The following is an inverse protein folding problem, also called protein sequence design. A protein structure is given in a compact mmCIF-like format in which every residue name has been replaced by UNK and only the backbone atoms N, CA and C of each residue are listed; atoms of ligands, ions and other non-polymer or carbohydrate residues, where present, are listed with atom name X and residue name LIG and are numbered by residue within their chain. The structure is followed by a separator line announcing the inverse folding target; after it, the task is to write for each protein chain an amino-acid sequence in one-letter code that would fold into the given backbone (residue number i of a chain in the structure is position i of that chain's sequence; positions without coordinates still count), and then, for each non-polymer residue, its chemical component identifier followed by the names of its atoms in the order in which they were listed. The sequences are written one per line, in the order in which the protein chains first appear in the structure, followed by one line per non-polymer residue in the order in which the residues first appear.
data_IF_561549669745
#
_entry.id   IF_561549669745
#
_cell.length_a   1.000
_cell.length_b   1.000
_cell.length_c   1.000
_cell.angle_alpha   90.00
_cell.angle_beta   90.00
_cell.angle_gamma   90.00
#
_symmetry.space_group_name_H-M   'P 1'
#
loop_
_entity.id
_entity.type
_entity.pdbx_description
1 polymer ?
#
# COMPACT_ATOMS: atom_id res chain seq x y z
N UNK A 1 -8.76 11.23 -22.13
CA UNK A 1 -8.12 12.29 -21.19
C UNK A 1 -7.72 11.10 -20.27
N UNK A 2 -6.05 10.68 -20.85
CA UNK A 2 -5.21 9.12 -19.80
C UNK A 2 -5.31 10.13 -18.57
N UNK A 3 -5.96 9.53 -17.70
CA UNK A 3 -5.76 9.83 -16.07
C UNK A 3 -4.48 9.09 -15.98
N UNK A 4 -4.01 10.24 -15.19
CA UNK A 4 -2.29 9.79 -14.91
C UNK A 4 -2.53 8.94 -13.96
N UNK A 5 -1.95 7.44 -13.42
CA UNK A 5 -1.85 7.01 -12.62
C UNK A 5 -1.40 6.86 -11.67
N UNK A 6 -2.07 7.25 -10.34
CA UNK A 6 -1.26 7.11 -8.97
C UNK A 6 -0.12 6.02 -8.71
N UNK A 7 0.86 6.27 -8.06
CA UNK A 7 1.65 5.18 -7.13
C UNK A 7 0.71 4.77 -6.10
N UNK A 8 1.15 3.35 -5.79
CA UNK A 8 0.17 3.08 -4.64
C UNK A 8 1.02 3.64 -3.36
N UNK A 9 0.20 4.28 -2.54
CA UNK A 9 0.89 5.09 -1.47
C UNK A 9 1.80 4.43 -0.30
N UNK A 10 1.94 3.15 -0.26
CA UNK A 10 3.39 2.70 0.21
C UNK A 10 4.64 2.82 -0.75
N UNK A 11 4.31 3.31 -1.99
CA UNK A 11 5.54 3.38 -2.49
C UNK A 11 5.53 4.73 -2.94
N UNK A 12 4.92 5.45 -2.56
CA UNK A 12 5.19 7.12 -3.07
C UNK A 12 5.44 7.59 -2.38
N UNK A 13 7.03 7.41 -1.57
CA UNK A 13 7.61 7.58 -0.83
C UNK A 13 9.21 8.73 -1.49
N UNK A 14 8.47 9.42 -1.85
CA UNK A 14 9.71 10.74 -3.05
C UNK A 14 9.74 11.82 -1.92
N UNK A 15 9.16 12.14 -0.57
CA UNK A 15 9.92 12.63 0.58
C UNK A 15 10.57 11.96 1.32
N UNK A 16 11.09 10.72 0.89
CA UNK A 16 11.47 10.10 1.77
C UNK A 16 13.09 10.19 1.44
N UNK A 17 13.05 9.47 -0.32
CA UNK A 17 14.27 9.85 -1.22
C UNK A 17 14.60 11.25 -1.36
N UNK A 18 14.14 12.36 -0.85
CA UNK A 18 14.66 13.67 -1.17
C UNK A 18 14.99 13.67 0.62
N UNK A 19 14.86 13.13 1.43
CA UNK A 19 15.68 12.85 2.76
C UNK A 19 16.88 12.28 2.73
N UNK A 20 17.03 11.04 1.40
CA UNK A 20 18.58 10.53 1.58
C UNK A 20 18.94 11.19 0.94
N UNK A 21 18.94 11.89 -0.33
CA UNK A 21 19.88 13.22 -1.16
C UNK A 21 20.08 14.04 -0.38
N UNK A 22 19.19 14.52 0.58
CA UNK A 22 19.59 16.33 1.28
C UNK A 22 20.50 15.33 2.42
N UNK A 23 21.03 14.03 2.75
CA UNK A 23 21.90 13.44 3.98
C UNK A 23 22.99 13.07 3.32
N UNK A 24 23.19 12.79 2.20
CA UNK A 24 24.35 12.22 1.41
C UNK A 24 25.31 13.26 0.61
N UNK A 25 26.53 12.85 0.82
CA UNK A 25 27.59 13.19 0.29
C UNK A 25 28.36 12.32 -1.23
N UNK A 26 27.63 11.49 -0.67
CA UNK A 26 28.13 10.40 -2.07
C UNK A 26 27.79 10.39 -3.65
N UNK A 27 28.07 10.57 -4.59
CA UNK A 27 27.67 10.48 -6.00
C UNK A 27 27.08 9.09 -6.44
N UNK A 28 27.38 8.34 -5.63
CA UNK A 28 26.41 6.77 -6.52
C UNK A 28 25.32 7.12 -5.95
N UNK A 29 25.37 7.10 -4.18
CA UNK A 29 23.69 6.93 -3.78
C UNK A 29 22.70 8.37 -3.89
N UNK A 30 23.46 9.27 -4.55
CA UNK A 30 22.81 10.17 -5.21
C UNK A 30 22.22 9.76 -6.66
N UNK A 31 23.01 8.83 -7.33
CA UNK A 31 22.69 8.45 -9.29
C UNK A 31 21.35 7.26 -8.53
N UNK A 32 21.41 6.66 -7.67
CA UNK A 32 20.83 5.43 -6.99
C UNK A 32 19.69 6.23 -6.60
N UNK A 33 19.48 7.53 -5.96
CA UNK A 33 18.23 7.94 -5.78
C UNK A 33 17.21 8.19 -7.04
N UNK A 34 18.26 8.84 -8.34
CA UNK A 34 17.43 9.64 -9.53
C UNK A 34 17.31 8.21 -10.38
N UNK A 35 17.97 7.01 -10.24
CA UNK A 35 17.38 6.23 -11.03
C UNK A 35 16.06 5.36 -10.20
N UNK A 36 15.99 5.50 -8.98
CA UNK A 36 14.50 5.03 -8.27
C UNK A 36 13.96 5.90 -8.51
N UNK A 37 13.55 7.32 -8.56
CA UNK A 37 12.80 8.01 -9.19
C UNK A 37 12.18 8.38 -10.45
N UNK A 38 13.04 7.57 -11.59
CA UNK A 38 12.62 7.26 -12.40
C UNK A 38 12.10 6.34 -12.65
N UNK A 39 12.42 5.23 -12.34
CA UNK A 39 11.41 3.82 -12.28
C UNK A 39 10.54 3.60 -11.61
N UNK A 40 9.61 4.68 -10.57
CA UNK A 40 9.04 4.48 -9.94
C UNK A 40 7.70 5.82 -11.12
N UNK A 41 8.49 6.74 -11.79
CA UNK A 41 7.95 7.09 -12.92
C UNK A 41 7.18 6.35 -13.95
N UNK A 42 8.38 5.56 -14.34
CA UNK A 42 7.73 4.44 -15.63
C UNK A 42 6.75 3.68 -14.90
N UNK A 43 6.83 3.30 -13.46
CA UNK A 43 5.70 2.68 -12.92
C UNK A 43 3.87 3.15 -12.90
N UNK A 44 4.35 4.29 -13.28
CA UNK A 44 3.06 5.13 -13.63
C UNK A 44 2.49 4.86 -14.55
N UNK A 45 3.38 5.07 -16.09
CA UNK A 45 2.87 4.85 -17.26
C UNK A 45 2.99 3.49 -17.56
N UNK A 46 3.77 2.70 -16.93
CA UNK A 46 3.42 1.32 -17.42
C UNK A 46 2.02 0.09 -17.78
N UNK A 47 2.03 -0.43 -18.74
CA UNK A 47 1.39 -1.54 -18.23
C UNK A 47 1.34 -2.57 -17.07
N UNK A 48 0.40 -3.56 -16.64
CA UNK A 48 0.51 -3.99 -15.19
C UNK A 48 1.58 -6.02 -15.95
N UNK A 49 1.37 -5.80 -17.04
CA UNK A 49 2.15 -7.29 -16.86
C UNK A 49 3.78 -7.07 -17.35
N UNK A 50 4.06 -5.71 -17.21
CA UNK A 50 5.36 -5.48 -17.37
C UNK A 50 6.11 -4.80 -15.68
N UNK A 51 4.95 -4.99 -14.84
CA UNK A 51 5.09 -4.03 -13.42
C UNK A 51 6.02 -5.54 -12.56
N UNK A 52 5.94 -6.54 -13.05
CA UNK A 52 7.28 -7.51 -11.72
C UNK A 52 8.47 -6.97 -11.91
N UNK A 53 8.75 -7.18 -13.22
CA UNK A 53 10.67 -6.87 -13.74
C UNK A 53 10.74 -5.77 -13.23
N UNK A 54 10.03 -4.79 -13.18
CA UNK A 54 10.24 -3.24 -12.47
C UNK A 54 10.41 -3.01 -11.10
N UNK A 55 9.43 -3.96 -10.50
CA UNK A 55 9.89 -3.94 -8.75
C UNK A 55 10.81 -4.84 -8.71
N UNK A 56 11.19 -5.45 -9.52
CA UNK A 56 12.61 -6.16 -9.39
C UNK A 56 13.22 -5.54 -9.15
N UNK A 57 13.49 -4.34 -10.51
CA UNK A 57 14.85 -3.25 -10.76
C UNK A 57 14.48 -2.52 -9.62
N UNK A 58 13.24 -1.91 -9.01
CA UNK A 58 13.67 -0.75 -8.12
C UNK A 58 14.01 -1.56 -6.60
N UNK A 59 13.62 -2.53 -6.57
CA UNK A 59 14.02 -3.51 -5.21
C UNK A 59 15.67 -3.87 -5.34
N UNK A 60 16.32 -4.11 -6.24
CA UNK A 60 17.60 -4.09 -6.91
C UNK A 60 18.39 -2.66 -6.43
N UNK A 61 18.00 -1.28 -6.93
CA UNK A 61 18.02 0.19 -6.72
C UNK A 61 18.33 -0.04 -5.55
N UNK A 62 17.25 -0.06 -4.62
CA UNK A 62 17.15 0.08 -3.65
C UNK A 62 18.18 -0.59 -2.39
N UNK A 63 18.65 -1.79 -3.02
CA UNK A 63 19.61 -2.76 -2.23
C UNK A 63 21.16 -1.89 -2.52
N UNK A 64 21.28 -1.00 -3.93
CA UNK A 64 22.43 -0.61 -3.85
C UNK A 64 22.38 0.65 -3.50
N UNK A 65 21.49 1.41 -3.56
CA UNK A 65 21.18 2.97 -2.63
C UNK A 65 21.77 2.56 -0.75
N UNK A 66 21.57 1.45 -0.56
CA UNK A 66 22.25 0.97 0.68
C UNK A 66 23.44 0.83 0.88
N UNK A 67 24.27 0.66 -0.20
CA UNK A 67 25.75 -0.03 0.09
C UNK A 67 26.62 1.47 -0.09
N UNK A 68 25.88 2.48 -0.51
CA UNK A 68 26.30 3.97 -0.29
C UNK A 68 25.78 4.89 0.27
N UNK A 69 24.99 4.28 1.55
CA UNK A 69 24.24 5.67 2.19
C UNK A 69 24.99 5.15 3.86
N UNK A 70 25.26 6.03 4.51
CA UNK A 70 25.68 5.82 5.86
C UNK A 70 24.80 7.15 7.03
N UNK A 71 25.06 6.79 8.00
CA UNK A 71 24.32 7.76 9.24
C UNK A 71 23.01 7.75 8.21
N UNK A 72 22.24 8.77 9.26
CA UNK A 72 20.95 9.45 8.99
C UNK A 72 20.05 9.08 7.23
N UNK A 73 20.97 9.19 6.12
CA UNK A 73 20.98 8.76 4.91
C UNK A 73 20.18 7.60 4.91
N UNK A 74 20.68 6.51 5.51
CA UNK A 74 21.16 4.95 5.79
C UNK A 74 19.67 4.92 6.39
N UNK A 75 19.58 5.32 7.49
CA UNK A 75 18.07 5.36 8.05
C UNK A 75 17.13 5.23 7.22
N UNK A 76 16.99 6.61 6.71
CA UNK A 76 15.79 7.17 5.57
C UNK A 76 15.96 6.13 4.47
N UNK A 77 17.02 5.33 3.43
CA UNK A 77 16.81 4.65 3.21
C UNK A 77 16.26 2.95 3.45
N UNK A 78 16.46 2.54 5.20
CA UNK A 78 16.40 1.30 5.11
C UNK A 78 14.68 1.42 5.37
N UNK A 79 14.14 3.04 5.79
CA UNK A 79 12.43 3.30 5.58
C UNK A 79 12.05 2.92 4.83
N UNK A 80 13.01 3.44 3.41
CA UNK A 80 12.47 2.69 1.57
C UNK A 80 12.31 1.60 1.64
N UNK A 81 13.51 0.73 1.75
CA UNK A 81 13.53 -1.04 1.86
C UNK A 81 12.54 -1.38 2.75
N UNK A 82 11.96 -1.17 3.85
CA UNK A 82 10.82 -2.03 4.94
C UNK A 82 9.67 -1.44 3.91
N UNK A 83 9.28 -0.42 3.45
CA UNK A 83 8.21 0.04 2.25
C UNK A 83 8.23 -0.62 1.62
N UNK A 84 9.09 -0.92 0.37
CA UNK A 84 9.17 -1.55 -0.88
C UNK A 84 8.93 -3.32 -0.17
N UNK A 85 9.44 -3.83 0.86
CA UNK A 85 9.38 -5.32 1.52
C UNK A 85 8.01 -5.44 1.84
N UNK A 86 7.48 -4.79 2.25
CA UNK A 86 5.87 -4.33 2.63
C UNK A 86 4.92 -4.32 1.37
N UNK A 87 4.89 -3.64 0.56
CA UNK A 87 4.38 -3.29 -1.03
C UNK A 87 4.44 -4.60 -1.42
N UNK A 88 6.00 -5.31 -1.62
CA UNK A 88 5.90 -6.68 -1.98
C UNK A 88 4.97 -8.19 -1.41
N UNK A 89 5.31 -7.86 -0.21
CA UNK A 89 4.16 -8.45 0.83
C UNK A 89 2.38 -8.62 0.23
N UNK A 90 2.57 -7.35 0.61
CA UNK A 90 0.88 -7.35 0.18
C UNK A 90 0.47 -7.51 -0.83
N UNK A 91 1.36 -7.13 -2.04
CA UNK A 91 1.29 -7.57 -3.74
C UNK A 91 1.30 -9.21 -3.87
N UNK A 92 1.71 -10.13 -3.11
CA UNK A 92 2.06 -10.88 -2.48
C UNK A 92 0.61 -11.83 -2.21
N UNK A 93 -0.11 -10.92 -1.05
CA UNK A 93 -1.44 -11.75 -0.56
C UNK A 93 -2.62 -10.94 -1.71
N UNK A 94 -1.99 -9.86 -2.73
CA UNK A 94 -3.50 -9.81 -3.61
C UNK A 94 -3.85 -11.25 -4.85
N UNK A 95 -4.83 -10.69 -5.11
CA UNK A 95 -4.89 -11.99 -6.29
C UNK A 95 -4.71 -11.70 -7.66
N UNK A 96 -4.24 -12.72 -8.23
CA UNK A 96 -3.47 -12.28 -9.68
C UNK A 96 -3.89 -11.87 -10.50
N UNK A 97 -5.47 -11.52 -10.64
CA UNK A 97 -6.60 -11.10 -11.26
C UNK A 97 -7.23 -9.64 -11.09
N UNK A 98 -7.02 -9.46 -9.72
CA UNK A 98 -8.05 -8.09 -9.03
C UNK A 98 -6.70 -7.09 -8.45
N UNK A 99 -6.92 -5.91 -8.70
CA UNK A 99 -6.02 -4.59 -8.77
C UNK A 99 -7.18 -3.76 -8.26
N UNK A 100 -6.15 -2.49 -7.60
CA UNK A 100 -7.19 -1.48 -7.01
C UNK A 100 -6.19 -0.30 -7.55
N UNK A 101 -6.39 0.20 -8.82
CA UNK A 101 -6.31 1.32 -9.26
C UNK A 101 -6.76 2.61 -8.64
N UNK A 102 -5.55 3.44 -8.49
CA UNK A 102 -6.23 4.70 -8.35
C UNK A 102 -6.50 5.09 -6.51
N UNK A 103 -6.23 4.08 -5.63
CA UNK A 103 -6.82 4.11 -4.38
C UNK A 103 -5.98 4.59 -3.87
N UNK A 104 -7.09 5.61 -2.63
CA UNK A 104 -6.45 6.36 -1.89
C UNK A 104 -7.78 7.00 -0.49
N UNK A 105 -7.02 7.48 0.27
CA UNK A 105 -7.52 7.89 1.27
C UNK A 105 -7.84 9.63 1.85
N UNK A 106 -9.44 9.87 1.28
CA UNK A 106 -10.04 10.99 1.46
C UNK A 106 -10.72 11.21 2.61
N UNK A 107 -10.14 13.00 3.06
CA UNK A 107 -11.18 13.45 3.77
C UNK A 107 -11.93 14.78 3.00
N UNK A 108 -13.13 15.15 3.11
CA UNK A 108 -14.18 16.60 2.99
C UNK A 108 -13.69 16.18 1.01
N UNK A 109 -12.94 15.38 0.44
CA UNK A 109 -13.23 15.51 -1.14
C UNK A 109 -11.67 15.81 -1.22
N UNK A 110 -10.59 15.82 -0.29
CA UNK A 110 -9.19 16.29 -0.60
C UNK A 110 -8.33 14.66 -0.08
N UNK A 111 -7.08 14.84 -0.16
CA UNK A 111 -6.81 13.46 0.10
C UNK A 111 -6.29 13.34 1.19
N UNK A 112 -6.50 12.63 2.23
CA UNK A 112 -6.33 12.54 3.68
C UNK A 112 -5.34 12.31 4.71
N UNK A 113 -4.25 13.21 5.29
CA UNK A 113 -3.83 13.32 5.87
C UNK A 113 -3.40 12.25 7.13
N UNK A 114 -2.14 11.29 7.47
CA UNK A 114 -2.43 10.58 7.73
C UNK A 114 -1.72 10.59 9.02
N UNK A 115 -1.38 11.58 9.50
CA UNK A 115 -1.03 12.47 10.77
C UNK A 115 -1.92 12.49 11.68
N UNK A 116 -3.20 12.61 11.12
CA UNK A 116 -4.65 12.36 12.12
C UNK A 116 -5.72 11.44 11.64
N UNK A 117 -5.90 11.10 12.37
CA UNK A 117 -6.27 9.58 12.89
C UNK A 117 -7.77 9.95 13.04
N UNK A 118 -8.47 9.89 12.69
CA UNK A 118 -10.11 9.50 12.03
C UNK A 118 -10.72 8.77 11.14
N UNK A 119 -12.03 8.99 10.87
CA UNK A 119 -12.73 8.71 9.77
C UNK A 119 -11.96 9.02 8.46
N UNK A 120 -12.00 8.12 7.48
CA UNK A 120 -11.41 8.36 6.02
C UNK A 120 -12.23 8.05 5.10
N UNK A 121 -12.53 7.87 3.53
CA UNK A 121 -12.84 7.28 2.65
C UNK A 121 -11.81 6.85 1.62
N UNK A 122 -11.83 5.47 1.95
CA UNK A 122 -10.90 4.35 0.55
C UNK A 122 -11.66 5.34 -0.87
N UNK A 123 -11.31 5.38 -1.99
CA UNK A 123 -11.76 5.91 -3.03
C UNK A 123 -10.89 4.74 -3.78
N UNK A 124 -11.58 4.63 -5.24
CA UNK A 124 -10.70 4.38 -6.11
C UNK A 124 -11.64 3.04 -7.21
N UNK A 125 -10.82 2.81 -8.19
CA UNK A 125 -11.58 1.21 -8.93
C UNK A 125 -10.99 -0.08 -8.32
N UNK A 126 -11.54 -0.57 -7.84
CA UNK A 126 -11.10 -2.36 -8.45
C UNK A 126 -11.55 -2.67 -9.61
N UNK A 127 -10.73 -3.44 -10.40
CA UNK A 127 -10.45 -3.97 -11.44
C UNK A 127 -11.12 -5.17 -11.53
N UNK A 128 -11.31 -6.01 -11.96
CA UNK A 128 -11.17 -7.29 -12.19
C UNK A 128 -10.49 -7.74 -13.91
N UNK A 129 -9.66 -8.21 -14.06
CA UNK A 129 -8.93 -8.68 -14.68
C UNK A 129 -8.97 -10.48 -15.48
N UNK A 130 -9.81 -10.80 -14.42
CA UNK A 130 -10.38 -12.40 -14.80
C UNK A 130 -11.57 -12.43 -14.69
N UNK A 131 -11.46 -13.90 -14.70
CA UNK A 131 -13.46 -14.57 -14.35
C UNK A 131 -14.31 -13.65 -13.61
N UNK A 132 -15.45 -13.72 -13.29
CA UNK A 132 -16.28 -13.46 -12.60
C UNK A 132 -16.22 -14.33 -10.81
N UNK A 133 -15.72 -13.01 -9.87
CA UNK A 133 -15.65 -13.58 -8.80
C UNK A 133 -15.82 -12.84 -7.35
N UNK A 134 -15.85 -13.50 -6.35
CA UNK A 134 -15.90 -12.59 -4.62
C UNK A 134 -14.66 -12.14 -4.97
N UNK A 135 -14.59 -10.42 -4.23
CA UNK A 135 -13.69 -9.63 -4.04
C UNK A 135 -13.71 -9.11 -2.45
N UNK A 136 -12.74 -8.60 -2.37
CA UNK A 136 -12.48 -8.37 -1.00
C UNK A 136 -11.36 -7.43 -0.64
N UNK A 137 -11.39 -6.21 -0.55
CA UNK A 137 -10.23 -5.13 -0.43
C UNK A 137 -9.78 -4.76 1.35
N UNK A 138 -8.50 -4.83 1.37
CA UNK A 138 -7.91 -4.44 2.35
C UNK A 138 -7.58 -3.44 2.52
N UNK A 139 -7.71 -2.62 3.90
CA UNK A 139 -6.17 -1.46 3.93
C UNK A 139 -5.48 -1.94 4.92
N UNK A 140 -3.89 -2.00 5.16
CA UNK A 140 -2.99 -2.42 6.30
C UNK A 140 -2.18 -0.74 6.04
N UNK A 141 -2.06 -0.69 7.66
CA UNK A 141 -1.75 0.58 8.30
C UNK A 141 -0.52 0.79 8.83
N UNK A 142 0.47 1.73 8.61
CA UNK A 142 1.90 1.18 9.31
C UNK A 142 2.77 2.12 10.03
N UNK A 143 3.37 2.01 10.88
CA UNK A 143 4.02 3.07 11.54
C UNK A 143 5.40 3.77 11.03
N UNK A 144 5.92 4.42 11.82
CA UNK A 144 7.26 5.32 11.14
C UNK A 144 8.13 4.34 11.55
N UNK A 145 7.69 2.81 12.42
CA UNK A 145 8.86 1.61 12.29
C UNK A 145 8.52 0.63 11.15
N UNK A 146 7.67 0.75 10.77
CA UNK A 146 7.45 0.20 9.57
C UNK A 146 6.51 -1.15 9.56
N UNK A 147 5.71 -1.54 10.82
CA UNK A 147 5.15 -1.92 11.54
C UNK A 147 3.66 -2.03 11.25
N UNK A 148 2.84 -3.24 10.95
CA UNK A 148 1.60 -3.25 11.08
C UNK A 148 0.91 -2.78 12.02
N UNK A 149 0.08 -1.64 11.95
CA UNK A 149 -0.72 -0.77 13.53
C UNK A 149 -1.74 -1.56 13.54
N UNK A 150 -2.43 -1.48 12.38
CA UNK A 150 -4.09 -2.11 11.62
C UNK A 150 -4.25 -2.06 10.55
N UNK A 151 -5.29 -2.89 10.45
CA UNK A 151 -6.07 -3.67 8.81
C UNK A 151 -6.63 -3.54 8.98
N UNK A 152 -7.93 -3.35 7.99
CA UNK A 152 -9.26 -3.39 7.69
C UNK A 152 -9.77 -4.51 6.51
N UNK A 153 -10.72 -4.79 6.57
CA UNK A 153 -11.11 -5.52 5.22
C UNK A 153 -12.27 -4.91 5.20
N UNK A 154 -13.10 -5.03 3.57
CA UNK A 154 -14.11 -4.96 2.94
C UNK A 154 -15.01 -5.98 3.20
N UNK A 155 -16.51 -5.87 3.55
CA UNK A 155 -17.13 -7.06 2.91
C UNK A 155 -17.39 -7.78 1.93
N UNK A 156 -16.96 -9.21 1.32
CA UNK A 156 -16.82 -9.66 0.40
C UNK A 156 -17.71 -9.24 -0.62
N UNK A 157 -17.86 -9.01 -1.89
CA UNK A 157 -18.63 -8.43 -3.31
C UNK A 157 -18.44 -9.04 -4.45
N UNK A 158 -19.17 -9.30 -5.24
CA UNK A 158 -19.24 -10.11 -6.97
C UNK A 158 -18.52 -9.00 -7.48
N UNK A 159 -17.45 -9.24 -8.62
CA UNK A 159 -17.41 -8.31 -9.64
C UNK A 159 -16.94 -9.33 -10.79
N UNK A 160 -17.84 -8.76 -11.72
CA UNK A 160 -18.03 -9.35 -12.91
C UNK A 160 -16.33 -9.34 -14.08
N UNK A 161 -16.58 -10.46 -15.03
CA UNK A 161 -14.92 -9.92 -15.88
C UNK A 161 -15.01 -8.63 -16.50
N UNK A 162 -13.82 -7.81 -16.59
CA UNK A 162 -13.60 -6.65 -16.57
C UNK A 162 -14.01 -5.17 -16.60
N UNK A 163 -14.52 -5.90 -14.99
CA UNK A 163 -15.59 -4.82 -14.44
C UNK A 163 -14.39 -3.64 -13.57
N UNK A 164 -14.80 -2.74 -13.46
CA UNK A 164 -14.30 -1.32 -12.76
C UNK A 164 -15.23 -0.93 -11.76
N UNK A 165 -15.42 -1.66 -10.52
CA UNK A 165 -16.09 -0.98 -9.45
C UNK A 165 -15.50 0.67 -8.75
N UNK A 166 -16.12 0.87 -8.66
CA UNK A 166 -16.04 1.98 -7.91
C UNK A 166 -15.93 1.94 -6.36
N UNK A 167 -14.59 2.14 -5.91
CA UNK A 167 -14.55 2.06 -4.29
C UNK A 167 -15.43 3.01 -3.52
N UNK A 168 -16.09 2.81 -2.23
CA UNK A 168 -16.21 3.90 -1.63
C UNK A 168 -16.86 3.29 0.10
N UNK A 169 -15.05 2.89 0.29
CA UNK A 169 -15.25 2.41 1.99
C UNK A 169 -14.67 3.37 2.84
N UNK A 170 -15.71 3.37 3.85
CA UNK A 170 -15.44 4.16 5.33
C UNK A 170 -14.63 3.47 5.95
N UNK A 171 -13.20 4.27 6.30
CA UNK A 171 -12.20 3.58 7.28
C UNK A 171 -12.05 4.59 8.15
N UNK A 172 -11.40 4.01 9.41
CA UNK A 172 -10.60 4.45 10.29
C UNK A 172 -9.26 4.52 10.16
N UNK A 173 -8.80 5.74 10.21
CA UNK A 173 -7.02 5.83 10.10
C UNK A 173 -6.64 5.81 11.87
N UNK A 174 -5.98 5.02 12.34
CA UNK A 174 -5.41 5.25 13.39
C UNK A 174 -4.13 6.48 14.11
N UNK A 175 -4.09 6.91 15.04
CA UNK A 175 -3.02 7.69 15.27
C UNK A 175 -1.47 7.05 14.83
N UNK A 176 -0.75 8.18 14.44
CA UNK A 176 0.75 7.71 14.59
C UNK A 176 0.95 6.99 13.21
N UNK A 177 0.62 7.03 12.21
CA UNK A 177 0.68 6.36 11.04
C UNK A 177 1.49 7.18 9.81
N UNK A 178 2.42 6.15 9.37
CA UNK A 178 3.24 7.27 8.20
C UNK A 178 2.84 6.72 6.81
N UNK A 179 1.71 5.30 6.57
CA UNK A 179 2.10 4.97 5.45
C UNK A 179 0.69 3.74 5.45
N UNK A 180 0.28 3.62 4.23
CA UNK A 180 -1.35 2.29 4.20
C UNK A 180 -0.51 1.41 2.70
N UNK A 181 -0.70 0.42 2.99
CA UNK A 181 -1.32 -0.42 1.69
C UNK A 181 -2.51 -0.98 1.40
N UNK A 182 -2.69 -1.10 -0.20
CA UNK A 182 -4.21 -1.13 -0.22
C UNK A 182 -3.75 -2.68 -1.00
N UNK A 183 -4.89 -3.48 -0.70
CA UNK A 183 -4.57 -5.22 -1.65
C UNK A 183 -6.13 -5.58 -1.63
N UNK A 184 -5.81 -6.14 -2.61
CA UNK A 184 -7.69 -6.70 -3.55
C UNK A 184 -7.25 -8.23 -3.89
N UNK A 185 -8.37 -8.98 -3.22
CA UNK A 185 -8.29 -10.35 -3.48
C UNK A 185 -9.56 -11.50 -2.82
N UNK A 186 -9.06 -12.95 -3.84
CA UNK A 186 -10.30 -13.60 -3.32
C UNK A 186 -10.69 -14.31 -1.80
N UNK A 187 -12.02 -13.66 -1.89
CA UNK A 187 -11.81 -14.11 -0.24
C UNK A 187 -11.50 -16.00 -0.03
N UNK A 188 -10.56 -16.26 1.18
CA UNK A 188 -10.36 -17.51 1.05
C UNK A 188 -11.44 -18.21 1.79
N UNK A 189 -11.79 -18.77 1.08
CA UNK A 189 -13.29 -20.11 1.22
C UNK A 189 -14.32 -19.74 2.08
N UNK A 190 -15.93 -19.51 1.76
CA UNK A 190 -16.80 -18.64 2.29
C UNK A 190 -16.80 -19.16 3.93
N UNK A 191 -16.25 -18.63 4.80
CA UNK A 191 -16.33 -18.71 5.78
C UNK A 191 -16.78 -17.30 6.91
N UNK A 192 -18.46 -16.64 7.13
CA UNK A 192 -18.61 -15.69 8.06
C UNK A 192 -17.76 -14.52 7.99
N UNK A 193 -18.79 -14.10 7.47
CA UNK A 193 -18.95 -12.06 7.61
C UNK A 193 -19.06 -12.08 8.69
N UNK A 194 -18.07 -11.09 9.23
CA UNK A 194 -18.06 -10.19 10.62
C UNK A 194 -18.99 -8.74 10.58
N UNK A 195 -20.23 -8.96 10.70
CA UNK A 195 -21.48 -7.48 10.64
C UNK A 195 -20.58 -6.13 10.35
N UNK A 196 -19.48 -6.12 11.11
CA UNK A 196 -18.94 -4.34 11.23
C UNK A 196 -17.34 -4.61 11.13
N UNK A 197 -17.25 -3.83 10.16
CA UNK A 197 -15.38 -3.31 10.74
C UNK A 197 -15.03 -3.36 12.37
N UNK A 198 -14.23 -3.75 12.57
CA UNK A 198 -13.39 -3.48 13.98
C UNK A 198 -13.12 -2.40 14.04
N UNK A 199 -13.38 -1.22 15.09
CA UNK A 199 -12.96 0.14 15.52
C UNK A 199 -11.57 -0.04 16.27
N UNK A 200 -10.32 0.33 16.04
CA UNK A 200 -9.24 0.34 17.26
C UNK A 200 -10.08 1.03 18.60
N UNK A 201 -9.95 0.03 19.63
CA UNK A 201 -10.09 0.67 20.81
C UNK A 201 -11.30 -0.56 21.35
N UNK A 202 -12.15 -1.44 20.42
CA UNK A 202 -12.86 -2.58 20.96
C UNK A 202 -12.48 -3.65 21.02
N UNK A 203 -10.94 -3.84 20.99
CA UNK A 203 -10.06 -5.23 20.87
C UNK A 203 -9.36 -5.22 22.21
N UNK A 204 -9.97 -4.23 22.98
CA UNK A 204 -9.14 -4.37 24.35
C UNK A 204 -10.14 -4.74 25.14
N UNK A 205 -11.38 -4.97 24.80
CA UNK A 205 -12.84 -5.57 25.57
C UNK A 205 -12.93 -6.80 25.70
N UNK A 206 -12.27 -7.37 24.67
CA UNK A 206 -12.04 -8.79 24.40
C UNK A 206 -10.90 -10.01 24.92
N UNK A 207 -10.98 -9.69 26.33
CA UNK A 207 -10.12 -10.96 27.14
C UNK A 207 -10.58 -11.92 26.59
N UNK A 208 -10.48 -13.06 26.07
CA UNK A 208 -10.80 -14.75 25.71
C UNK A 208 -11.89 -14.79 25.14
N UNK A 209 -11.26 -15.76 23.82
CA UNK A 209 -12.70 -16.92 23.54
C UNK A 209 -11.33 -17.73 22.55
N UNK A 210 -11.26 -18.76 23.65
CA UNK A 210 -10.66 -20.47 23.67
C UNK A 210 -10.76 -20.28 21.84
N UNK A 211 -9.93 -21.34 21.41
CA UNK A 211 -10.17 -22.28 20.12
C UNK A 211 -11.40 -23.49 20.75
N UNK A 212 -12.12 -23.88 20.31
CA UNK A 212 -12.74 -25.24 20.47
C UNK A 212 -12.96 -25.81 18.83
N UNK A 213 -12.85 -26.83 18.70
CA UNK A 213 -12.93 -28.14 17.72
C UNK A 213 -14.27 -27.64 16.71
#
# INVERSE_FOLDING_TARGET
MSSQRRLPPIIDFGDVLDRVAANTDDPEATRYVDEIREELTELKTRAPDARESQVQTIENLIDSLLMYVDGDAAMWAKTIQNRFANYRHARRESSRTLDVSNGRLERAGDTAALTEAGEAQLRGHLVNNGDRTDAMVSIAFYDSTDRAVWKVESREFEVGPGEHRELDLTVYVPDGIDYYAIAAFEPSDPATVAGDAPTPGDAQKREDTSYVD
#
